data_IF_250797932377
#
_entry.id   IF_250797932377
#
_cell.length_a   1.000
_cell.length_b   1.000
_cell.length_c   1.000
_cell.angle_alpha   90.00
_cell.angle_beta   90.00
_cell.angle_gamma   90.00
#
_symmetry.space_group_name_H-M   'P 1'
#
loop_
_entity.id
_entity.type
_entity.pdbx_description
1 polymer ?
#
# COMPACT_ATOMS: atom_id res chain seq x y z
N UNK A 1 30.68 -14.09 1.64
CA UNK A 1 30.74 -12.74 1.16
C UNK A 1 28.99 -12.68 1.58
N UNK A 2 28.29 -12.01 2.71
CA UNK A 2 27.11 -11.74 2.73
C UNK A 2 26.68 -10.33 1.97
N UNK A 3 25.76 -10.98 1.34
CA UNK A 3 25.04 -9.28 0.33
C UNK A 3 25.12 -8.15 0.97
N UNK A 4 24.87 -6.91 0.99
CA UNK A 4 24.51 -5.76 1.62
C UNK A 4 22.75 -5.94 1.92
N UNK A 5 22.38 -5.41 2.86
CA UNK A 5 21.32 -5.55 3.87
C UNK A 5 19.97 -5.06 2.27
N UNK A 6 20.36 -3.59 1.72
CA UNK A 6 19.47 -3.32 0.43
C UNK A 6 18.95 -4.56 -0.33
N UNK A 7 20.64 -5.42 -0.64
CA UNK A 7 20.22 -6.75 -1.80
C UNK A 7 19.77 -7.78 -1.20
N UNK A 8 19.87 -8.30 -0.31
CA UNK A 8 19.07 -9.53 0.55
C UNK A 8 17.62 -9.01 0.71
N UNK A 9 17.35 -7.80 1.04
CA UNK A 9 15.63 -7.56 1.20
C UNK A 9 15.22 -7.83 -0.20
N UNK A 10 16.00 -7.27 -1.29
CA UNK A 10 15.22 -7.17 -2.77
C UNK A 10 14.99 -8.56 -2.71
N UNK A 11 16.14 -9.77 -2.74
CA UNK A 11 16.27 -10.79 -3.32
C UNK A 11 15.20 -11.74 -2.25
N UNK A 12 15.00 -11.38 -1.01
CA UNK A 12 13.66 -11.89 -0.02
C UNK A 12 12.05 -11.50 -1.02
N UNK A 13 12.01 -10.39 -1.25
CA UNK A 13 10.46 -10.28 -1.76
C UNK A 13 10.46 -10.35 -3.18
N UNK A 14 11.47 -10.97 -3.99
CA UNK A 14 10.79 -11.26 -5.44
C UNK A 14 10.78 -13.16 -5.00
N UNK A 15 11.47 -13.94 -4.30
CA UNK A 15 10.85 -15.20 -3.90
C UNK A 15 10.13 -14.69 -3.62
N UNK A 16 9.55 -14.24 -2.31
CA UNK A 16 8.15 -14.32 -1.75
C UNK A 16 7.14 -14.32 -3.27
N UNK A 17 7.43 -12.82 -4.37
CA UNK A 17 6.70 -12.30 -5.53
C UNK A 17 6.59 -14.04 -6.24
N UNK A 18 7.26 -14.28 -6.29
CA UNK A 18 6.71 -16.16 -7.07
C UNK A 18 6.63 -17.23 -6.50
N UNK A 19 6.61 -16.84 -5.00
CA UNK A 19 5.69 -18.05 -4.59
C UNK A 19 4.19 -17.59 -4.48
N UNK A 20 4.13 -17.07 -4.91
CA UNK A 20 2.59 -15.94 -4.35
C UNK A 20 2.19 -15.91 -5.51
N UNK A 21 2.85 -15.61 -6.55
CA UNK A 21 2.57 -15.54 -8.15
C UNK A 21 2.45 -17.29 -8.49
N UNK A 22 3.53 -18.34 -7.86
CA UNK A 22 2.96 -19.69 -8.32
C UNK A 22 1.24 -20.31 -7.93
N UNK A 23 1.31 -20.19 -6.76
CA UNK A 23 -0.01 -20.19 -5.86
C UNK A 23 -0.99 -19.51 -6.14
N UNK A 24 -1.63 -19.24 -7.60
CA UNK A 24 -2.07 -17.97 -7.93
C UNK A 24 -2.53 -18.90 -9.59
N UNK A 25 -2.06 -19.51 -10.22
CA UNK A 25 -1.91 -19.98 -11.25
C UNK A 25 -3.05 -21.24 -11.90
N UNK A 26 -3.14 -21.82 -11.00
CA UNK A 26 -4.05 -22.95 -11.19
C UNK A 26 -5.76 -22.37 -10.41
N UNK A 27 -5.70 -20.86 -9.95
CA UNK A 27 -6.82 -20.69 -9.50
C UNK A 27 -7.48 -19.94 -10.46
N UNK A 28 -8.95 -20.23 -10.66
CA UNK A 28 -10.30 -19.68 -11.52
C UNK A 28 -9.70 -17.98 -11.55
N UNK A 29 -9.93 -17.52 -12.27
CA UNK A 29 -9.73 -16.26 -12.81
C UNK A 29 -10.82 -15.27 -12.25
N UNK A 30 -11.84 -15.90 -12.45
CA UNK A 30 -13.00 -15.27 -11.77
C UNK A 30 -13.58 -15.08 -10.43
N UNK A 31 -13.15 -16.38 -10.32
CA UNK A 31 -13.38 -16.03 -8.62
C UNK A 31 -12.00 -14.90 -8.29
N UNK A 32 -10.74 -14.88 -8.54
CA UNK A 32 -10.14 -14.04 -7.77
C UNK A 32 -10.41 -12.31 -8.20
N UNK A 33 -10.93 -12.37 -9.29
CA UNK A 33 -11.84 -10.99 -10.14
C UNK A 33 -12.83 -10.69 -8.49
N UNK A 34 -13.53 -10.97 -8.21
CA UNK A 34 -14.40 -11.36 -7.51
C UNK A 34 -13.91 -11.36 -5.87
N UNK A 35 -13.43 -11.89 -5.58
CA UNK A 35 -12.45 -11.57 -4.20
C UNK A 35 -11.25 -10.63 -3.94
N UNK A 36 -10.95 -9.60 -5.22
CA UNK A 36 -9.97 -8.98 -4.87
C UNK A 36 -10.99 -7.48 -5.55
N UNK A 37 -12.35 -7.41 -5.91
CA UNK A 37 -12.59 -6.38 -6.69
C UNK A 37 -11.91 -6.12 -7.90
N UNK A 38 -10.95 -6.67 -8.38
CA UNK A 38 -10.49 -6.93 -10.14
C UNK A 38 -11.70 -6.81 -11.03
N UNK A 39 -11.53 -6.08 -12.04
CA UNK A 39 -12.45 -6.73 -13.52
C UNK A 39 -11.38 -8.07 -14.46
N UNK A 40 -11.63 -8.96 -14.51
CA UNK A 40 -11.71 -9.84 -15.51
C UNK A 40 -11.63 -9.66 -17.04
N UNK A 41 -10.77 -9.80 -18.01
CA UNK A 41 -11.63 -9.71 -18.98
C UNK A 41 -10.23 -11.05 -19.80
N UNK A 42 -11.30 -12.02 -20.66
CA UNK A 42 -10.98 -13.50 -21.14
C UNK A 42 -10.51 -12.98 -22.25
N UNK A 43 -9.52 -14.00 -22.43
CA UNK A 43 -8.64 -13.15 -23.91
C UNK A 43 -8.18 -15.12 -24.50
N UNK A 44 -8.90 -15.93 -23.82
CA UNK A 44 -8.79 -17.31 -24.53
C UNK A 44 -9.26 -18.61 -23.15
N UNK A 45 -9.33 -19.77 -23.29
CA UNK A 45 -9.79 -20.45 -22.19
C UNK A 45 -9.43 -20.42 -20.83
N UNK A 46 -8.03 -20.06 -20.47
CA UNK A 46 -6.93 -20.22 -19.58
C UNK A 46 -5.86 -18.88 -19.68
N UNK A 47 -6.61 -17.50 -20.48
CA UNK A 47 -5.76 -16.53 -20.79
C UNK A 47 -6.46 -15.61 -20.37
N UNK A 48 -6.45 -14.22 -19.77
CA UNK A 48 -6.77 -13.22 -19.57
C UNK A 48 -5.72 -12.05 -19.18
N UNK A 49 -6.68 -11.15 -18.85
CA UNK A 49 -6.08 -10.17 -17.83
C UNK A 49 -7.08 -9.23 -16.71
N UNK A 50 -6.24 -9.11 -15.57
CA UNK A 50 -6.77 -8.36 -14.74
C UNK A 50 -6.65 -6.77 -14.98
N UNK A 51 -7.70 -5.83 -14.79
CA UNK A 51 -7.97 -4.52 -13.94
C UNK A 51 -7.94 -4.40 -12.73
N UNK A 52 -6.88 -3.61 -11.96
CA UNK A 52 -6.87 -3.15 -10.65
C UNK A 52 -6.48 -1.71 -10.58
N UNK A 53 -7.25 -1.49 -9.59
CA UNK A 53 -7.23 0.41 -9.04
C UNK A 53 -6.40 -0.27 -7.98
N UNK A 54 -4.85 0.69 -8.21
CA UNK A 54 -4.13 0.64 -6.56
C UNK A 54 -3.74 1.95 -6.11
N UNK A 55 -3.90 2.77 -5.63
CA UNK A 55 -3.54 4.00 -5.33
C UNK A 55 -3.98 4.99 -6.30
N UNK A 56 -5.58 4.61 -6.49
CA UNK A 56 -6.12 5.88 -7.66
C UNK A 56 -5.09 5.59 -9.47
N UNK A 57 -4.03 4.50 -9.49
CA UNK A 57 -3.44 4.02 -10.79
C UNK A 57 -4.58 2.33 -11.25
N UNK A 58 -4.48 2.83 -12.72
CA UNK A 58 -4.93 1.54 -13.11
C UNK A 58 -3.86 0.50 -13.26
N UNK A 59 -4.21 -0.31 -13.21
CA UNK A 59 -3.31 -1.21 -13.97
C UNK A 59 -3.72 -2.54 -15.14
N UNK A 60 -3.01 -3.11 -15.49
CA UNK A 60 -3.38 -4.41 -16.54
C UNK A 60 -1.90 -5.55 -15.15
N UNK A 61 -2.88 -6.75 -15.39
CA UNK A 61 -2.02 -7.63 -14.98
C UNK A 61 -2.15 -8.84 -15.56
N UNK A 62 -1.46 -9.63 -16.66
CA UNK A 62 -2.07 -11.25 -17.53
C UNK A 62 -2.06 -12.05 -16.33
N UNK A 63 -2.70 -12.68 -17.02
CA UNK A 63 -3.34 -14.31 -16.42
C UNK A 63 -2.92 -15.42 -17.33
N UNK A 64 -1.77 -16.33 -17.07
CA UNK A 64 -1.59 -16.86 -15.65
C UNK A 64 0.15 -16.10 -15.48
N UNK A 65 0.20 -15.44 -16.36
CA UNK A 65 1.52 -14.81 -16.06
C UNK A 65 1.98 -13.92 -15.06
N UNK A 66 0.97 -13.45 -14.53
CA UNK A 66 0.96 -12.47 -13.55
C UNK A 66 2.08 -11.31 -14.24
N UNK A 67 2.53 -10.77 -15.33
CA UNK A 67 2.77 -9.63 -15.58
C UNK A 67 2.16 -8.35 -15.22
N UNK A 68 2.76 -7.70 -14.95
CA UNK A 68 2.18 -6.25 -13.81
C UNK A 68 2.47 -4.84 -14.75
N UNK A 69 1.49 -4.45 -15.50
CA UNK A 69 1.70 -3.06 -16.32
C UNK A 69 1.05 -2.06 -15.68
N UNK A 70 1.42 -0.81 -16.02
CA UNK A 70 0.82 0.33 -15.92
C UNK A 70 -0.17 0.95 -16.61
N UNK A 71 -1.57 0.98 -16.61
CA UNK A 71 -2.43 0.70 -17.58
C UNK A 71 -2.67 1.76 -18.45
N UNK A 72 -1.79 3.05 -18.34
CA UNK A 72 -1.38 4.35 -19.29
C UNK A 72 -0.20 4.24 -19.72
N UNK A 73 0.35 3.58 -19.23
CA UNK A 73 2.21 4.16 -19.85
C UNK A 73 2.28 2.67 -20.53
N UNK A 74 1.84 1.39 -19.96
CA UNK A 74 2.50 -0.07 -20.68
C UNK A 74 3.53 -0.38 -20.31
N UNK A 75 4.17 0.36 -19.15
CA UNK A 75 5.30 -0.10 -18.35
C UNK A 75 5.26 -0.63 -17.08
N UNK A 76 6.35 -1.51 -17.11
CA UNK A 76 6.08 -2.74 -16.12
C UNK A 76 6.66 -2.10 -14.85
N UNK A 77 5.24 -2.16 -13.54
CA UNK A 77 5.08 -2.04 -12.23
C UNK A 77 6.35 -2.60 -11.15
N UNK A 78 6.90 -1.38 -10.63
CA UNK A 78 7.84 -1.92 -9.22
C UNK A 78 7.52 -3.03 -8.84
N UNK A 79 8.34 -4.13 -8.46
CA UNK A 79 8.50 -5.44 -7.51
C UNK A 79 7.74 -5.43 -6.27
N UNK A 80 7.56 -3.84 -5.37
CA UNK A 80 6.63 -3.84 -4.33
C UNK A 80 5.71 -3.60 -4.48
N UNK A 81 5.02 -2.99 -5.56
CA UNK A 81 3.60 -3.24 -6.13
C UNK A 81 2.72 -4.32 -6.33
N UNK A 82 4.04 -5.35 -7.40
CA UNK A 82 3.50 -6.28 -8.03
C UNK A 82 3.10 -7.29 -6.58
N UNK A 83 4.33 -7.58 -5.93
CA UNK A 83 3.94 -8.56 -4.46
C UNK A 83 3.04 -7.89 -3.39
N UNK A 84 2.76 -6.66 -3.07
CA UNK A 84 1.41 -6.32 -2.93
C UNK A 84 0.35 -6.65 -3.31
N UNK A 85 -0.03 -6.44 -4.33
CA UNK A 85 -1.20 -6.82 -5.40
C UNK A 85 -1.10 -8.48 -5.31
N UNK A 86 -0.06 -9.24 -5.15
CA UNK A 86 0.01 -10.81 -5.34
C UNK A 86 0.06 -11.06 -3.86
N UNK A 87 0.16 -10.36 -2.23
CA UNK A 87 -0.44 -10.90 -1.74
C UNK A 87 -1.99 -10.60 -1.67
N UNK A 88 -2.70 -9.76 -2.26
CA UNK A 88 -4.27 -9.43 -2.37
C UNK A 88 -4.56 -10.27 -3.09
N UNK A 89 -4.40 -10.58 -3.98
CA UNK A 89 -4.69 -12.04 -4.64
C UNK A 89 -4.67 -13.33 -3.85
N UNK A 90 -4.04 -13.61 -3.14
CA UNK A 90 -3.80 -14.48 -2.12
C UNK A 90 -5.28 -14.18 -0.75
N UNK A 91 -5.68 -13.37 -1.08
CA UNK A 91 -6.56 -13.37 0.01
C UNK A 91 -7.31 -14.50 0.51
N UNK A 92 -7.54 -14.71 1.71
CA UNK A 92 -8.88 -16.23 1.75
C UNK A 92 -9.60 -16.14 2.14
N UNK A 93 -10.47 -14.89 2.49
CA UNK A 93 -11.55 -14.42 2.52
C UNK A 93 -12.10 -13.15 2.45
N UNK A 94 -12.47 -12.31 1.66
CA UNK A 94 -12.64 -11.18 0.95
C UNK A 94 -14.21 -10.75 2.32
N UNK A 95 -13.72 -9.53 2.79
CA UNK A 95 -14.26 -8.77 4.08
C UNK A 95 -14.34 -7.62 3.55
N UNK A 96 -16.06 -6.70 4.23
CA UNK A 96 -15.71 -5.49 3.74
C UNK A 96 -15.41 -4.37 4.50
N UNK A 97 -15.06 -3.35 4.74
CA UNK A 97 -14.56 -2.01 4.81
C UNK A 97 -15.44 -1.79 6.16
N UNK A 98 -14.58 -1.55 7.22
CA UNK A 98 -14.92 -1.25 8.27
C UNK A 98 -15.73 0.39 8.82
N UNK A 99 -14.32 0.31 8.21
CA UNK A 99 -14.25 2.27 9.03
C UNK A 99 -13.79 2.49 10.04
N UNK A 100 -12.82 0.97 11.13
CA UNK A 100 -12.27 1.26 12.36
C UNK A 100 -10.94 0.90 12.01
N UNK A 101 -10.01 2.24 12.62
CA UNK A 101 -8.78 2.39 12.09
C UNK A 101 -7.92 1.44 13.57
N UNK A 102 -7.14 0.49 13.36
CA UNK A 102 -5.59 0.38 13.60
C UNK A 102 -4.69 0.48 13.53
N UNK A 103 -3.46 0.43 14.33
CA UNK A 103 -2.17 1.19 14.19
C UNK A 103 -1.57 -0.01 13.24
N UNK A 104 -0.81 0.26 13.03
CA UNK A 104 0.53 -0.90 12.28
C UNK A 104 1.24 -2.27 13.68
N UNK A 105 0.97 -1.43 15.29
CA UNK A 105 1.72 -2.42 15.88
C UNK A 105 0.17 -3.25 16.74
N UNK A 106 -1.24 -2.82 15.96
CA UNK A 106 -2.18 -3.79 16.57
C UNK A 106 -2.30 -4.78 15.38
N UNK A 107 -1.82 -4.95 14.19
CA UNK A 107 -1.54 -6.24 13.36
C UNK A 107 -1.09 -6.64 13.81
N UNK A 108 -1.74 -8.81 13.59
CA UNK A 108 -1.34 -9.84 13.69
C UNK A 108 0.82 -9.66 13.59
N UNK A 109 1.72 -9.73 14.69
CA UNK A 109 2.71 -9.78 14.65
C UNK A 109 3.41 -8.27 14.58
N UNK A 110 2.59 -7.00 14.55
CA UNK A 110 3.08 -5.92 14.34
C UNK A 110 3.83 -5.29 15.41
N UNK A 111 3.28 -6.16 16.33
CA UNK A 111 4.54 -5.14 17.91
C UNK A 111 5.83 -5.38 17.35
N UNK A 112 5.92 -6.23 17.05
CA UNK A 112 7.65 -6.75 16.27
C UNK A 112 8.02 -5.94 15.81
N UNK A 113 7.46 -5.82 14.56
CA UNK A 113 8.10 -4.53 13.84
C UNK A 113 8.05 -3.01 13.72
N UNK A 114 6.98 -2.50 14.96
CA UNK A 114 6.46 -1.27 14.59
C UNK A 114 7.31 0.10 15.32
N UNK A 115 8.64 -0.50 15.76
CA UNK A 115 9.75 0.66 15.85
C UNK A 115 10.32 0.97 14.60
N UNK A 116 10.84 -0.94 13.72
CA UNK A 116 11.46 -0.22 12.10
C UNK A 116 10.34 0.25 11.01
N UNK A 117 8.71 -0.31 10.99
CA UNK A 117 7.74 0.79 10.58
C UNK A 117 7.84 1.90 10.70
N UNK A 118 7.34 2.69 12.14
CA UNK A 118 7.46 4.06 12.34
C UNK A 118 8.99 4.41 11.88
N UNK A 119 10.16 4.14 11.71
CA UNK A 119 11.06 4.85 11.30
C UNK A 119 11.11 4.88 9.86
N UNK A 120 10.65 4.48 8.82
CA UNK A 120 10.25 4.63 7.25
C UNK A 120 8.79 5.02 7.08
N UNK A 121 7.95 5.20 7.90
CA UNK A 121 6.90 5.90 8.10
C UNK A 121 6.68 7.25 8.73
N UNK A 122 5.68 7.14 9.90
CA UNK A 122 5.69 8.12 10.67
C UNK A 122 6.99 9.13 10.88
N UNK A 123 7.58 8.58 11.27
CA UNK A 123 9.18 9.56 11.91
C UNK A 123 9.33 10.14 10.41
N UNK A 124 9.68 9.38 9.44
CA UNK A 124 9.98 9.88 7.96
C UNK A 124 8.86 11.27 7.45
N UNK A 125 7.50 10.86 8.14
CA UNK A 125 6.51 11.81 6.74
C UNK A 125 6.62 13.22 8.27
N UNK A 126 7.08 13.09 9.75
CA UNK A 126 7.28 14.04 10.52
C UNK A 126 8.78 14.96 10.39
N UNK A 127 9.37 14.03 9.90
CA UNK A 127 10.61 15.02 9.74
C UNK A 127 10.03 15.50 8.21
N UNK A 128 9.40 15.50 7.23
CA UNK A 128 9.38 15.85 6.42
C UNK A 128 8.08 17.22 5.88
N UNK A 129 7.25 16.97 7.20
CA UNK A 129 6.29 17.71 6.84
C UNK A 129 6.33 18.58 8.19
N UNK A 130 6.69 17.97 9.82
CA UNK A 130 6.66 18.68 11.05
C UNK A 130 5.57 19.24 11.07
N UNK A 131 5.15 20.58 11.34
CA UNK A 131 4.05 21.38 11.86
C UNK A 131 3.42 21.98 10.57
N UNK A 132 3.90 22.10 9.44
CA UNK A 132 3.63 22.26 8.14
C UNK A 132 2.61 21.44 7.53
N UNK A 133 1.21 21.57 8.21
CA UNK A 133 0.38 20.53 8.03
C UNK A 133 -0.11 21.37 6.67
N UNK A 134 -0.58 22.59 6.33
CA UNK A 134 -0.78 23.19 4.95
C UNK A 134 -0.10 22.39 3.86
N UNK A 135 1.19 22.17 3.79
CA UNK A 135 2.21 21.36 2.65
C UNK A 135 1.54 19.65 2.77
N UNK A 136 1.47 19.10 4.28
CA UNK A 136 0.81 17.80 3.82
C UNK A 136 -0.52 17.75 3.12
N UNK A 137 -1.39 19.02 3.57
CA UNK A 137 -2.72 18.34 3.08
C UNK A 137 -2.92 18.58 1.49
N UNK A 138 -2.15 19.94 0.81
CA UNK A 138 -1.78 19.83 -0.43
C UNK A 138 -1.41 18.28 -1.12
N UNK A 139 -0.42 17.97 -0.19
CA UNK A 139 0.22 16.56 -0.79
C UNK A 139 -0.36 15.21 -0.82
N UNK A 140 -1.59 15.24 0.15
CA UNK A 140 -2.31 13.93 0.27
C UNK A 140 -3.34 14.33 -0.66
N UNK A 141 -4.27 15.50 -0.58
CA UNK A 141 -4.84 15.75 -1.50
C UNK A 141 -4.82 15.74 -3.35
N UNK A 142 -3.57 15.99 -3.65
CA UNK A 142 -3.16 15.78 -4.74
C UNK A 142 -2.64 14.28 -4.75
N UNK A 143 -2.48 13.46 -4.33
CA UNK A 143 -2.57 12.09 -4.44
C UNK A 143 -3.87 11.35 -4.17
N UNK A 144 -5.04 11.65 -3.91
CA UNK A 144 -6.27 11.31 -3.47
C UNK A 144 -6.51 10.97 -2.75
N UNK A 145 -6.22 11.74 -1.58
CA UNK A 145 -6.61 11.59 -0.22
C UNK A 145 -7.76 12.56 0.26
N UNK A 146 -8.41 12.17 0.93
CA UNK A 146 -9.32 12.85 1.09
C UNK A 146 -9.89 12.64 3.03
N UNK A 147 -10.07 14.18 2.96
CA UNK A 147 -9.69 14.70 4.55
C UNK A 147 -10.92 14.06 5.40
N UNK A 148 -9.89 13.63 6.63
CA UNK A 148 -10.95 13.14 7.61
C UNK A 148 -10.65 13.41 9.08
N UNK A 149 -12.17 14.07 9.83
CA UNK A 149 -11.97 14.58 11.28
C UNK A 149 -11.46 13.95 12.29
N UNK A 150 -9.81 12.97 12.45
CA UNK A 150 -9.53 12.25 13.27
C UNK A 150 -8.55 12.99 13.31
N UNK A 151 -7.85 12.86 14.92
CA UNK A 151 -6.41 13.72 15.12
C UNK A 151 -6.73 15.80 15.15
N UNK A 152 -5.87 16.03 14.63
CA UNK A 152 -5.76 17.42 14.00
C UNK A 152 -6.08 17.59 12.43
N UNK A 153 -5.28 16.82 12.00
CA UNK A 153 -4.98 16.23 10.86
C UNK A 153 -5.38 15.16 10.19
N UNK A 154 -5.92 14.88 9.15
CA UNK A 154 -6.32 13.17 8.38
C UNK A 154 -6.60 13.01 7.30
N UNK A 155 -5.98 11.98 6.78
CA UNK A 155 -6.36 12.12 5.11
C UNK A 155 -6.60 10.13 4.86
N UNK A 156 -7.63 9.90 4.63
CA UNK A 156 -8.25 8.53 4.06
C UNK A 156 -7.54 8.35 2.67
N UNK A 157 -6.94 7.22 2.46
CA UNK A 157 -6.03 6.89 0.90
C UNK A 157 -7.10 5.75 0.55
N UNK A 158 -7.33 5.17 -0.42
CA UNK A 158 -7.60 4.25 -1.12
C UNK A 158 -6.80 3.49 -1.53
N UNK A 159 -6.00 2.57 -1.20
CA UNK A 159 -4.93 1.59 -1.28
C UNK A 159 -5.15 0.43 -2.52
N UNK A 160 -6.17 0.13 -1.84
CA UNK A 160 -6.57 -1.57 -3.19
C UNK A 160 -7.89 -1.48 -2.81
N UNK A 161 -9.02 -1.70 -3.25
CA UNK A 161 -10.49 -1.89 -3.80
C UNK A 161 -11.65 -2.09 -2.28
N UNK A 162 -10.91 -2.72 -1.31
CA UNK A 162 -11.17 -3.15 -0.19
C UNK A 162 -10.49 -2.62 1.10
N UNK A 163 -9.18 -1.76 0.77
CA UNK A 163 -8.32 -1.73 1.49
C UNK A 163 -7.98 0.00 1.87
N UNK A 164 -8.73 1.03 2.39
CA UNK A 164 -8.67 2.03 2.65
C UNK A 164 -7.30 2.01 3.84
N UNK A 165 -6.11 3.19 3.64
CA UNK A 165 -5.29 3.23 4.85
C UNK A 165 -5.51 4.90 5.05
N UNK A 166 -5.33 5.28 6.22
CA UNK A 166 -5.46 6.59 7.14
C UNK A 166 -3.78 7.26 7.67
N UNK A 167 -3.19 8.16 6.91
CA UNK A 167 -2.59 9.25 8.19
C UNK A 167 -3.00 10.17 8.85
N UNK A 168 -3.32 10.08 9.74
CA UNK A 168 -3.30 10.62 11.30
C UNK A 168 -2.09 11.70 11.78
N UNK A 169 -2.33 12.91 11.34
CA UNK A 169 -1.28 13.99 12.22
C UNK A 169 -1.88 14.66 13.50
N UNK A 170 -1.25 14.56 14.44
CA UNK A 170 -1.24 15.38 15.51
C UNK A 170 0.29 16.77 15.49
N UNK A 171 -0.86 17.81 16.15
CA UNK A 171 0.32 19.30 16.10
C UNK A 171 1.68 19.05 17.12
N UNK A 172 2.77 19.27 16.55
CA UNK A 172 3.68 19.46 18.01
C UNK A 172 3.41 21.25 18.87
N UNK A 173 3.57 21.37 19.83
CA UNK A 173 3.45 22.59 20.42
C UNK A 173 4.85 22.83 21.48
N UNK A 174 5.14 23.40 22.25
CA UNK A 174 6.19 23.92 23.08
C UNK A 174 7.00 22.17 23.72
N UNK A 175 5.76 21.62 24.50
CA UNK A 175 6.41 20.38 25.11
C UNK A 175 6.60 19.09 24.05
N UNK A 176 5.63 18.98 22.66
CA UNK A 176 5.74 17.71 22.44
C UNK A 176 5.96 18.10 20.95
N UNK A 177 6.74 16.85 20.20
CA UNK A 177 6.74 17.19 18.73
C UNK A 177 5.92 17.14 17.96
N UNK A 178 5.80 16.83 16.67
CA UNK A 178 4.40 16.68 15.40
C UNK A 178 4.68 15.02 15.36
N UNK A 179 3.69 14.43 15.28
CA UNK A 179 3.61 13.37 14.96
C UNK A 179 2.82 12.87 13.87
N UNK A 180 3.31 11.84 13.15
CA UNK A 180 2.28 10.81 11.95
C UNK A 180 2.20 10.02 12.05
N UNK A 181 1.11 9.64 12.07
CA UNK A 181 0.86 7.58 12.13
C UNK A 181 -0.14 6.97 11.02
N UNK A 182 0.39 6.07 10.05
CA UNK A 182 -0.45 5.53 9.44
C UNK A 182 -1.07 4.39 10.40
N UNK A 183 -2.63 4.24 10.20
CA UNK A 183 -3.50 3.42 10.36
C UNK A 183 -4.14 2.81 9.30
N UNK A 184 -4.38 1.42 9.50
CA UNK A 184 -5.05 0.59 8.94
C UNK A 184 -6.68 0.49 9.08
N UNK A 185 -7.43 0.18 8.00
CA UNK A 185 -8.44 -0.36 8.75
C UNK A 185 -8.57 -1.87 9.07
N UNK A 186 -9.24 -2.00 9.65
CA UNK A 186 -9.09 -3.42 10.45
C UNK A 186 -9.61 -4.60 9.53
N UNK A 187 -10.19 -4.21 8.00
CA UNK A 187 -10.44 -5.46 7.11
C UNK A 187 -8.61 -5.61 6.49
N UNK A 188 -7.81 -4.65 6.75
CA UNK A 188 -6.67 -5.26 6.25
C UNK A 188 -5.76 -6.62 6.53
N UNK A 189 -6.04 -7.33 7.86
CA UNK A 189 -5.89 -8.12 8.34
C UNK A 189 -6.24 -9.67 7.67
N UNK A 190 -7.68 -9.06 7.04
CA UNK A 190 -8.61 -10.33 6.61
C UNK A 190 -7.69 -10.34 4.98
N UNK A 191 -7.49 -9.18 4.14
CA UNK A 191 -6.77 -9.54 3.12
C UNK A 191 -5.07 -9.68 2.75
N UNK A 192 -4.38 -9.24 4.09
CA UNK A 192 -2.98 -8.96 3.95
C UNK A 192 -2.58 -9.09 5.27
N UNK A 193 -1.30 -10.10 5.09
CA UNK A 193 -0.30 -9.82 5.77
C UNK A 193 0.46 -8.80 6.38
N UNK A 194 0.72 -8.68 7.62
CA UNK A 194 1.46 -7.34 7.94
C UNK A 194 2.93 -7.04 7.24
N UNK A 195 3.26 -8.19 6.90
CA UNK A 195 4.59 -7.48 6.06
C UNK A 195 3.76 -7.07 4.51
N UNK A 196 2.85 -7.23 4.26
CA UNK A 196 2.10 -6.59 3.10
C UNK A 196 1.47 -5.08 3.16
N UNK A 197 1.11 -4.83 4.67
CA UNK A 197 0.89 -3.59 4.88
C UNK A 197 1.66 -2.86 5.45
N UNK A 198 3.45 -3.01 5.55
CA UNK A 198 4.67 -2.60 5.84
C UNK A 198 5.29 -2.13 4.54
N UNK A 199 4.57 -2.37 3.62
CA UNK A 199 4.74 -2.28 1.81
C UNK A 199 3.64 -1.16 1.28
N UNK A 200 2.58 -1.64 1.78
CA UNK A 200 2.05 -0.49 1.48
C UNK A 200 1.89 0.82 2.36
N UNK A 201 2.39 0.74 3.49
CA UNK A 201 2.59 1.91 4.56
C UNK A 201 3.93 3.06 3.84
N UNK A 202 4.95 2.10 3.48
CA UNK A 202 6.03 2.52 2.79
C UNK A 202 5.87 3.07 1.51
N UNK A 203 4.88 2.82 1.00
CA UNK A 203 4.62 3.22 -0.53
C UNK A 203 3.92 4.56 -0.67
N UNK A 204 2.83 4.19 0.72
CA UNK A 204 2.36 5.80 0.74
C UNK A 204 2.92 6.54 1.11
N UNK A 205 3.83 6.70 2.23
CA UNK A 205 5.22 7.55 2.39
C UNK A 205 6.06 8.26 1.29
N UNK A 206 6.36 7.37 0.79
CA UNK A 206 7.05 7.44 -0.43
C UNK A 206 6.35 8.47 -1.39
N UNK A 207 5.27 8.26 -1.39
CA UNK A 207 4.80 8.86 -2.57
C UNK A 207 3.92 10.04 -2.10
N UNK A 208 3.86 10.26 -0.84
CA UNK A 208 3.46 12.24 -0.15
C UNK A 208 5.11 13.08 0.01
N UNK A 209 6.13 12.21 0.34
CA UNK A 209 7.46 12.93 0.45
C UNK A 209 8.15 13.32 -1.13
N UNK A 210 7.46 12.37 -2.09
CA UNK A 210 8.22 12.74 -3.18
C UNK A 210 7.00 13.98 -3.93
N UNK A 211 5.76 14.04 -3.64
CA UNK A 211 4.78 14.60 -3.90
C UNK A 211 5.33 16.80 -3.69
N UNK A 212 5.64 16.42 -1.80
CA UNK A 212 6.25 17.50 -1.66
C UNK A 212 7.32 18.36 -2.62
N UNK A 213 8.50 17.53 -2.68
CA UNK A 213 9.79 17.65 -3.62
C UNK A 213 9.45 18.24 -4.81
N UNK A 214 8.10 18.03 -5.55
CA UNK A 214 7.83 18.35 -6.55
C UNK A 214 7.65 19.51 -6.28
N UNK A 215 6.59 19.64 -5.65
CA UNK A 215 6.36 21.76 -5.40
C UNK A 215 7.12 22.41 -4.66
N UNK A 216 8.32 21.53 -4.19
CA UNK A 216 9.77 22.70 -4.12
C UNK A 216 10.73 22.99 -5.40
N UNK A 217 10.20 22.46 -6.71
CA UNK A 217 10.75 22.80 -7.93
C UNK A 217 9.92 23.90 -8.64
N UNK A 218 9.04 24.00 -8.67
CA UNK A 218 8.02 25.52 -9.06
C UNK A 218 8.53 26.59 -8.26
#
# INVERSE_FOLDING_TARGET
MNPPIRAKSRNNLAKKAQQLQNALREIDPQQLATITGARYLAKGEQEGEFQLCVWGQNMCISFPEFIFQDAATGKDLQLSIQTLVLYYFNTPHPAPQTDKWISFSELPDGKFYNSAFQGYTGLTLAKTFGNDYATFAKAASQIGGERRAIGDVAFRFQALPHIPVLVVCWLGDEDFAPSYNILFDTVASHYLPTDACAIMGNQLTQMLVKTRQKDNIV
#
